data_IF_579136525126
#
_entry.id   IF_579136525126
#
_cell.length_a   1.000
_cell.length_b   1.000
_cell.length_c   1.000
_cell.angle_alpha   90.00
_cell.angle_beta   90.00
_cell.angle_gamma   90.00
#
_symmetry.space_group_name_H-M   'P 1'
#
loop_
_entity.id
_entity.type
_entity.pdbx_description
1 polymer ?
#
# COMPACT_ATOMS: atom_id res chain seq x y z
N UNK A 1 -7.50 18.48 32.91
CA UNK A 1 -8.24 17.15 32.34
C UNK A 1 -8.13 15.79 31.35
N UNK A 2 -7.24 15.13 32.15
CA UNK A 2 -6.18 14.18 30.95
C UNK A 2 -7.23 12.87 31.17
N UNK A 3 -7.96 12.59 29.50
CA UNK A 3 -8.29 11.30 29.20
C UNK A 3 -7.67 10.43 29.42
N UNK A 4 -7.48 9.71 30.32
CA UNK A 4 -7.75 8.04 30.60
C UNK A 4 -7.39 7.21 29.53
N UNK A 5 -7.02 6.59 28.51
CA UNK A 5 -7.26 5.63 27.54
C UNK A 5 -7.22 4.63 28.30
N UNK A 6 -8.76 4.19 28.73
CA UNK A 6 -8.93 2.86 29.00
C UNK A 6 -8.87 2.08 28.11
N UNK A 7 -7.82 0.94 28.33
CA UNK A 7 -7.44 -0.19 27.28
C UNK A 7 -8.13 -0.99 26.54
N UNK A 8 -8.82 -0.77 25.86
CA UNK A 8 -10.08 -1.85 24.97
C UNK A 8 -9.33 -3.02 24.60
N UNK A 9 -9.32 -4.01 25.82
CA UNK A 9 -8.75 -5.58 25.10
C UNK A 9 -9.61 -5.92 23.55
N UNK A 10 -8.20 -5.36 22.44
CA UNK A 10 -8.55 -6.03 21.28
C UNK A 10 -8.29 -7.64 21.16
N UNK A 11 -9.05 -8.16 20.95
CA UNK A 11 -9.28 -9.60 20.98
C UNK A 11 -7.71 -10.14 19.98
N UNK A 12 -6.81 -11.43 20.40
CA UNK A 12 -6.07 -11.57 19.68
C UNK A 12 -6.82 -12.20 18.31
N UNK A 13 -7.10 -11.58 17.31
CA UNK A 13 -7.07 -11.84 16.06
C UNK A 13 -6.09 -12.20 14.95
N UNK A 14 -5.99 -13.69 15.24
CA UNK A 14 -5.17 -13.87 14.49
C UNK A 14 -5.48 -13.85 12.81
N UNK A 15 -5.00 -13.69 11.70
CA UNK A 15 -5.25 -13.29 10.58
C UNK A 15 -3.91 -14.30 10.31
N UNK A 16 -3.56 -14.93 8.89
CA UNK A 16 -2.96 -15.13 8.43
C UNK A 16 -2.76 -14.69 6.79
N UNK A 17 -1.62 -13.79 6.07
CA UNK A 17 -1.55 -13.81 5.18
C UNK A 17 -1.45 -14.49 4.04
N UNK A 18 -2.52 -15.05 3.48
CA UNK A 18 -2.54 -15.96 1.90
C UNK A 18 -1.36 -15.26 1.05
N UNK A 19 -1.58 -14.20 0.63
CA UNK A 19 -0.70 -13.70 -0.84
C UNK A 19 -0.72 -12.34 -0.62
N UNK A 20 0.41 -11.87 -1.34
CA UNK A 20 0.99 -10.32 -1.58
C UNK A 20 1.08 -10.34 -2.95
N UNK A 21 0.35 -9.06 -3.16
CA UNK A 21 0.55 -8.65 -4.29
C UNK A 21 0.57 -6.81 -4.72
N UNK A 22 1.80 -6.32 -5.70
CA UNK A 22 1.96 -5.35 -6.04
C UNK A 22 1.84 -4.63 -7.55
N UNK A 23 1.69 -4.11 -7.93
CA UNK A 23 0.75 -3.33 -8.47
C UNK A 23 1.59 -1.96 -9.34
N UNK A 24 2.99 -2.22 -9.92
CA UNK A 24 3.60 -1.73 -10.16
C UNK A 24 3.29 -0.65 -11.27
N UNK A 25 2.28 -0.57 -12.24
CA UNK A 25 1.41 -0.06 -12.97
C UNK A 25 0.00 0.03 -12.37
N UNK A 26 -0.50 1.30 -12.71
CA UNK A 26 -1.55 1.77 -12.69
C UNK A 26 -2.37 0.94 -13.19
N UNK A 27 -3.15 0.25 -12.72
CA UNK A 27 -4.57 -0.73 -13.92
C UNK A 27 -3.82 -1.70 -14.66
N UNK A 28 -2.57 -2.23 -14.46
CA UNK A 28 -2.32 -3.28 -15.20
C UNK A 28 -1.85 -4.63 -13.64
N UNK A 29 -1.51 -5.66 -14.89
CA UNK A 29 -1.31 -7.18 -13.96
C UNK A 29 -1.15 -6.58 -12.30
N UNK A 30 -0.77 -7.57 -11.89
CA UNK A 30 -0.45 -7.82 -10.40
C UNK A 30 0.78 -8.87 -10.48
N UNK A 31 1.82 -8.36 -9.90
CA UNK A 31 3.22 -8.71 -8.96
C UNK A 31 2.84 -9.59 -8.35
N UNK A 32 3.17 -10.75 -7.77
CA UNK A 32 2.72 -11.74 -6.67
C UNK A 32 4.52 -11.77 -5.62
N UNK A 33 4.58 -11.46 -4.30
CA UNK A 33 5.40 -11.15 -3.72
C UNK A 33 5.47 -12.23 -2.62
N UNK A 34 6.59 -13.26 -2.39
CA UNK A 34 6.61 -14.10 -1.31
C UNK A 34 6.91 -13.35 0.54
N UNK A 35 7.84 -11.78 -0.18
CA UNK A 35 7.61 -11.02 1.33
C UNK A 35 7.95 -9.74 0.81
N UNK A 36 7.76 -8.85 1.65
CA UNK A 36 8.01 -7.53 1.39
C UNK A 36 8.07 -6.89 2.85
N UNK A 37 9.09 -5.73 2.84
CA UNK A 37 9.61 -4.70 4.23
C UNK A 37 8.38 -3.61 4.08
N UNK A 38 8.03 -3.04 5.09
CA UNK A 38 6.84 -2.55 5.33
C UNK A 38 7.32 -0.59 6.15
N UNK A 39 7.45 0.35 5.68
CA UNK A 39 7.70 0.97 6.73
C UNK A 39 6.29 1.51 7.23
N UNK A 40 6.13 2.27 8.66
CA UNK A 40 5.22 3.18 9.18
C UNK A 40 4.56 3.88 8.33
N UNK A 41 3.32 4.20 7.64
CA UNK A 41 3.06 5.43 7.26
C UNK A 41 2.91 5.26 5.80
N UNK A 42 3.67 4.23 5.56
CA UNK A 42 4.05 4.24 3.93
C UNK A 42 3.38 3.15 3.07
N UNK A 43 3.21 3.21 1.76
CA UNK A 43 2.63 2.46 1.13
C UNK A 43 3.55 0.68 0.40
N UNK A 44 3.04 0.05 0.11
CA UNK A 44 4.37 -0.89 -0.12
C UNK A 44 5.14 -0.49 -1.06
N UNK A 45 6.73 -0.81 -1.13
CA UNK A 45 7.63 -0.28 -1.84
C UNK A 45 7.16 -1.17 -3.21
N UNK A 46 7.26 0.32 -4.13
CA UNK A 46 6.86 0.43 -5.57
C UNK A 46 5.92 0.35 -5.85
N UNK A 47 4.62 0.00 -4.75
CA UNK A 47 2.78 0.25 -5.43
C UNK A 47 3.18 1.16 -6.26
N UNK A 48 2.06 1.18 -7.85
CA UNK A 48 1.95 2.07 -8.48
C UNK A 48 2.64 3.00 -8.66
N UNK A 49 3.96 2.70 -8.82
CA UNK A 49 4.86 3.56 -9.18
C UNK A 49 4.58 4.29 -10.37
N UNK A 50 3.83 3.34 -11.68
CA UNK A 50 3.78 3.89 -12.71
C UNK A 50 2.89 4.42 -13.47
N UNK A 51 2.02 4.58 -14.19
CA UNK A 51 0.87 5.19 -14.59
C UNK A 51 0.52 5.29 -16.12
N UNK A 52 0.17 4.99 -16.99
CA UNK A 52 0.09 4.81 -18.52
C UNK A 52 -1.21 6.48 -18.69
N UNK A 53 -0.08 7.71 -19.13
CA UNK A 53 -1.30 8.40 -19.52
C UNK A 53 -1.65 8.53 -21.09
N UNK A 54 -3.22 8.87 -22.00
CA UNK A 54 -3.11 8.83 -23.05
C UNK A 54 -2.09 9.94 -23.58
N UNK A 55 -1.72 10.18 -24.62
CA UNK A 55 -0.76 10.94 -25.52
C UNK A 55 -1.36 12.55 -25.25
N UNK A 56 -2.67 12.43 -25.30
CA UNK A 56 -3.60 13.93 -25.06
C UNK A 56 -3.55 14.46 -23.30
N UNK A 57 -2.96 13.52 -22.45
CA UNK A 57 -3.33 13.54 -21.08
C UNK A 57 -1.88 14.47 -20.49
N UNK A 58 -2.44 15.85 -20.11
CA UNK A 58 -1.09 16.43 -19.86
C UNK A 58 -0.77 15.80 -18.06
N UNK A 59 0.41 16.25 -18.46
CA UNK A 59 1.19 15.75 -17.40
C UNK A 59 2.72 16.91 -16.89
N UNK A 60 2.93 16.95 -15.15
CA UNK A 60 4.02 17.98 -15.27
C UNK A 60 5.31 16.85 -15.07
N UNK A 61 6.10 17.70 -15.64
CA UNK A 61 7.35 16.07 -16.74
C UNK A 61 8.14 16.64 -14.95
N UNK A 62 8.02 17.77 -14.57
CA UNK A 62 9.02 17.95 -13.34
C UNK A 62 8.71 17.51 -12.04
N UNK A 63 7.79 16.76 -11.67
CA UNK A 63 7.31 16.11 -10.67
C UNK A 63 7.13 14.58 -11.39
#
# INVERSE_FOLDING_TARGET
>A
MTWLRLGAMVPDMTGRVEKIYRYPVKGLSAEALDSVALAEGQALPNDRRFALALGSTPYDQAK
#
